data_IF_284120450725
#
_entry.id   IF_284120450725
#
_cell.length_a   1.000
_cell.length_b   1.000
_cell.length_c   1.000
_cell.angle_alpha   90.00
_cell.angle_beta   90.00
_cell.angle_gamma   90.00
#
_symmetry.space_group_name_H-M   'P 1'
#
loop_
_entity.id
_entity.type
_entity.pdbx_description
1 polymer ?
#
# COMPACT_ATOMS: atom_id res chain seq x y z
N UNK A 1 53.32 48.01 5.72
CA UNK A 1 51.93 48.30 5.56
C UNK A 1 51.59 47.07 4.21
N UNK A 2 52.97 46.91 3.48
CA UNK A 2 52.81 45.83 2.73
C UNK A 2 52.31 44.38 3.00
N UNK A 3 52.84 43.77 4.38
CA UNK A 3 52.63 42.26 4.71
C UNK A 3 51.01 42.16 5.16
N UNK A 4 50.53 43.23 5.70
CA UNK A 4 49.22 42.95 6.43
C UNK A 4 47.90 43.05 5.11
N UNK A 5 48.60 43.33 3.73
CA UNK A 5 47.24 43.10 2.55
C UNK A 5 47.31 41.79 2.00
N UNK A 6 48.93 41.13 1.94
CA UNK A 6 49.27 39.55 1.62
C UNK A 6 48.77 38.64 2.60
N UNK A 7 48.39 38.85 3.58
CA UNK A 7 47.73 37.92 4.95
C UNK A 7 46.52 37.62 4.68
N UNK A 8 45.49 39.06 4.31
CA UNK A 8 44.23 39.29 4.00
C UNK A 8 43.64 38.55 2.85
N UNK A 9 44.37 38.93 1.51
CA UNK A 9 44.04 38.64 0.29
C UNK A 9 44.58 36.41 0.23
N UNK A 10 45.38 36.12 1.11
CA UNK A 10 45.54 34.64 1.14
C UNK A 10 44.26 33.82 1.94
N UNK A 11 44.24 34.62 3.37
CA UNK A 11 42.76 33.79 3.91
C UNK A 11 41.30 34.54 2.85
N UNK A 12 41.17 35.30 2.56
CA UNK A 12 39.81 35.45 1.25
C UNK A 12 39.91 34.36 0.10
N UNK A 13 40.82 33.81 -0.49
CA UNK A 13 41.39 32.94 -1.57
C UNK A 13 40.82 31.93 -0.69
N UNK A 14 41.14 30.97 0.95
CA UNK A 14 41.39 29.82 1.41
C UNK A 14 39.79 29.94 1.65
N UNK A 15 39.16 30.65 1.60
CA UNK A 15 37.52 30.94 2.44
C UNK A 15 36.99 31.15 1.05
N UNK A 16 37.04 31.41 0.03
CA UNK A 16 36.33 30.98 -0.94
C UNK A 16 36.40 29.83 -1.24
N UNK A 17 37.43 29.34 -1.72
CA UNK A 17 38.25 27.59 -1.96
C UNK A 17 37.22 26.86 -1.07
N UNK A 18 37.00 27.30 0.21
CA UNK A 18 36.48 26.33 1.02
C UNK A 18 35.13 26.37 0.78
N UNK A 19 34.63 27.23 0.88
CA UNK A 19 32.73 27.53 0.12
C UNK A 19 32.62 27.25 -0.92
N UNK A 20 33.39 26.70 -2.10
CA UNK A 20 33.37 26.00 -3.01
C UNK A 20 33.05 24.99 -2.76
N UNK A 21 33.81 24.19 -2.26
CA UNK A 21 33.96 22.79 -2.02
C UNK A 21 32.73 22.73 -0.95
N UNK A 22 32.17 23.40 0.18
CA UNK A 22 31.08 23.02 0.77
C UNK A 22 30.07 22.62 0.01
N UNK A 23 29.92 23.43 -0.96
CA UNK A 23 28.88 23.80 -1.85
C UNK A 23 28.46 22.39 -2.72
N UNK A 24 30.62 22.14 -3.40
CA UNK A 24 30.58 20.63 -4.45
C UNK A 24 30.23 19.82 -3.46
N UNK A 25 30.15 19.62 -2.16
CA UNK A 25 30.05 18.68 -1.36
C UNK A 25 28.41 18.29 -1.02
N UNK A 26 27.82 19.77 -0.79
CA UNK A 26 26.55 19.22 -0.43
C UNK A 26 25.75 19.14 -1.75
N UNK A 27 25.99 19.24 -3.15
CA UNK A 27 25.30 19.36 -4.32
C UNK A 27 25.43 17.41 -4.69
N UNK A 28 27.17 16.98 -4.69
CA UNK A 28 27.58 15.49 -4.84
C UNK A 28 26.24 14.53 -3.37
N UNK A 29 25.79 14.88 -2.44
CA UNK A 29 24.78 14.75 -1.39
C UNK A 29 23.75 14.30 -0.98
N UNK A 30 23.17 15.73 -1.85
CA UNK A 30 21.87 15.93 -2.76
C UNK A 30 22.00 14.57 -3.55
N UNK A 31 22.70 15.02 -4.64
CA UNK A 31 22.65 13.63 -5.96
C UNK A 31 22.61 12.15 -5.41
N UNK A 32 23.58 12.01 -4.39
CA UNK A 32 23.78 10.97 -3.99
C UNK A 32 22.15 10.24 -3.05
N UNK A 33 21.97 11.45 -2.41
CA UNK A 33 20.25 11.21 -1.69
C UNK A 33 19.14 10.86 -2.76
N UNK A 34 19.28 11.45 -4.20
CA UNK A 34 18.45 11.47 -5.57
C UNK A 34 18.23 10.14 -5.66
N UNK A 35 19.92 9.42 -6.22
CA UNK A 35 20.08 8.20 -6.64
C UNK A 35 19.38 7.50 -5.57
N UNK A 36 19.82 7.00 -4.10
CA UNK A 36 18.98 6.01 -3.26
C UNK A 36 17.46 6.31 -3.46
N UNK A 37 17.10 7.76 -3.42
CA UNK A 37 15.03 7.49 -3.51
C UNK A 37 15.08 6.83 -4.89
N UNK A 38 15.65 7.55 -5.88
CA UNK A 38 15.06 6.63 -7.02
C UNK A 38 15.27 4.88 -7.12
N UNK A 39 16.24 4.68 -6.35
CA UNK A 39 16.59 3.18 -6.26
C UNK A 39 15.84 2.51 -5.45
N UNK A 40 15.02 2.95 -4.58
CA UNK A 40 14.28 2.87 -3.34
C UNK A 40 13.22 2.90 -3.77
N UNK A 41 12.59 3.75 -4.86
CA UNK A 41 11.00 3.31 -6.02
C UNK A 41 11.19 2.85 -6.73
N UNK A 42 12.40 2.40 -7.45
CA UNK A 42 12.50 1.37 -8.46
C UNK A 42 12.88 -0.06 -8.31
N UNK A 43 13.88 -0.29 -6.75
CA UNK A 43 14.12 -0.89 -6.89
C UNK A 43 13.33 -1.77 -5.87
N UNK A 44 11.90 -1.75 -6.33
CA UNK A 44 10.70 -2.37 -5.50
C UNK A 44 11.52 -3.63 -4.76
N UNK A 45 11.40 -3.90 -4.00
CA UNK A 45 11.96 -5.63 -3.20
C UNK A 45 11.20 -6.56 -3.94
N UNK A 46 11.38 -7.33 -5.14
CA UNK A 46 10.60 -8.76 -5.75
C UNK A 46 10.86 -9.35 -4.80
N UNK A 47 10.80 -9.12 -3.80
CA UNK A 47 10.83 -10.20 -2.30
C UNK A 47 9.15 -10.19 -2.12
N UNK A 48 8.12 -10.50 -3.25
CA UNK A 48 6.96 -11.15 -3.17
C UNK A 48 6.88 -11.85 -1.66
N UNK A 49 6.80 -11.34 -0.45
CA UNK A 49 6.44 -12.01 0.12
C UNK A 49 5.18 -12.26 -0.11
N UNK A 50 4.69 -13.57 -0.30
CA UNK A 50 3.12 -14.19 -0.44
C UNK A 50 2.87 -13.68 0.76
N UNK A 51 1.91 -12.52 0.67
CA UNK A 51 1.69 -12.42 1.56
C UNK A 51 0.11 -12.88 1.96
N UNK A 52 -0.01 -13.86 2.35
CA UNK A 52 -1.02 -15.10 2.51
C UNK A 52 -2.16 -14.13 4.06
N UNK A 53 -2.99 -13.94 3.17
CA UNK A 53 -4.13 -13.13 4.83
C UNK A 53 -5.24 -13.97 4.40
N UNK A 54 -5.63 -14.73 5.79
CA UNK A 54 -7.00 -15.16 6.08
C UNK A 54 -7.96 -14.75 6.34
N UNK A 55 -9.05 -13.86 6.17
CA UNK A 55 -10.26 -13.63 6.14
C UNK A 55 -11.74 -14.58 6.73
N UNK A 56 -11.30 -14.14 7.94
CA UNK A 56 -13.05 -15.32 8.83
C UNK A 56 -13.90 -13.78 8.73
N UNK A 57 -15.54 -14.33 7.97
CA UNK A 57 -16.64 -13.87 8.30
C UNK A 57 -17.52 -13.82 9.28
N UNK A 58 -16.75 -14.57 10.12
CA UNK A 58 -18.02 -14.36 11.74
C UNK A 58 -17.22 -13.63 12.32
N UNK A 59 -18.59 -12.77 12.50
CA UNK A 59 -18.15 -11.74 13.36
C UNK A 59 -17.95 -10.27 12.95
N UNK A 60 -17.98 -10.36 11.41
CA UNK A 60 -18.23 -9.27 10.72
C UNK A 60 -19.84 -9.42 9.32
N UNK A 61 -19.83 -10.46 9.59
CA UNK A 61 -21.24 -10.70 8.82
C UNK A 61 -22.33 -11.81 9.05
N UNK A 62 -22.59 -11.65 10.60
CA UNK A 62 -23.67 -12.26 11.85
C UNK A 62 -24.73 -11.56 11.25
N UNK A 63 -24.65 -10.14 10.19
CA UNK A 63 -25.97 -10.06 10.34
C UNK A 63 -26.55 -10.36 8.73
N UNK A 64 -25.84 -11.26 8.02
CA UNK A 64 -26.11 -11.84 6.96
C UNK A 64 -26.88 -13.16 7.00
N UNK A 65 -27.93 -13.38 6.58
CA UNK A 65 -28.81 -14.92 7.27
C UNK A 65 -29.11 -15.11 5.65
N UNK A 66 -28.14 -16.75 5.37
CA UNK A 66 -29.29 -17.66 4.65
C UNK A 66 -30.31 -18.07 4.68
N UNK A 67 -30.77 -19.29 4.26
CA UNK A 67 -31.98 -19.49 4.14
C UNK A 67 -32.63 -19.89 6.28
N UNK A 68 -31.26 -20.51 6.83
CA UNK A 68 -31.34 -21.31 7.95
C UNK A 68 -30.70 -20.33 8.99
N UNK A 69 -29.66 -20.03 8.68
CA UNK A 69 -28.75 -18.97 9.38
C UNK A 69 -27.50 -18.53 8.78
N UNK A 70 -26.70 -18.10 9.44
CA UNK A 70 -25.46 -17.28 8.93
C UNK A 70 -24.54 -18.60 8.05
N UNK A 71 -24.01 -18.50 7.60
CA UNK A 71 -22.97 -18.95 6.76
C UNK A 71 -21.42 -18.18 6.58
N UNK A 72 -20.82 -19.38 7.99
CA UNK A 72 -19.03 -18.80 7.82
C UNK A 72 -18.47 -19.02 7.42
N UNK A 73 -17.05 -18.04 6.52
CA UNK A 73 -16.27 -19.09 5.77
C UNK A 73 -14.93 -18.47 6.01
N UNK A 74 -13.92 -18.65 5.85
CA UNK A 74 -12.73 -18.35 5.55
C UNK A 74 -12.20 -17.92 4.04
N UNK A 75 -11.80 -16.67 3.99
CA UNK A 75 -11.06 -16.69 2.56
C UNK A 75 -9.90 -16.06 2.66
N UNK A 76 -9.17 -17.01 1.81
CA UNK A 76 -8.00 -16.92 1.38
C UNK A 76 -7.22 -16.11 0.32
N UNK A 77 -6.51 -14.94 0.93
CA UNK A 77 -6.18 -13.73 -0.42
C UNK A 77 -4.71 -14.07 -0.10
N UNK A 78 -4.21 -14.23 -1.65
CA UNK A 78 -2.42 -14.13 -1.85
C UNK A 78 -2.22 -13.42 -2.85
N UNK A 79 -1.45 -12.65 -2.18
CA UNK A 79 -0.90 -11.25 -3.41
C UNK A 79 -1.86 -10.56 -3.79
N UNK A 80 -3.03 -10.33 -2.95
CA UNK A 80 -3.73 -9.49 -3.29
C UNK A 80 -4.83 -9.86 -3.92
N UNK A 81 -4.93 -10.90 -4.16
CA UNK A 81 -6.35 -11.75 -5.00
C UNK A 81 -6.77 -13.11 -4.03
N UNK A 82 -8.21 -13.33 -4.16
CA UNK A 82 -8.60 -14.37 -3.72
C UNK A 82 -8.42 -15.67 -4.15
N UNK A 83 -7.53 -16.52 -3.29
CA UNK A 83 -7.12 -17.64 -3.74
C UNK A 83 -8.20 -18.91 -3.23
N UNK A 84 -8.96 -19.07 -2.40
CA UNK A 84 -9.21 -19.79 -2.01
C UNK A 84 -10.31 -19.12 -0.95
N UNK A 85 -12.11 -19.54 -0.70
CA UNK A 85 -12.97 -19.89 0.21
C UNK A 85 -13.57 -21.31 1.03
N UNK A 86 -13.27 -21.26 1.89
CA UNK A 86 -13.59 -22.48 3.03
C UNK A 86 -15.05 -21.98 3.37
N UNK A 87 -16.06 -23.09 3.44
CA UNK A 87 -17.29 -22.59 4.46
C UNK A 87 -17.02 -23.66 5.55
N UNK A 88 -17.07 -22.84 6.75
CA UNK A 88 -17.27 -23.38 8.18
C UNK A 88 -18.27 -24.20 8.19
N UNK A 89 -18.39 -24.91 9.49
CA UNK A 89 -19.46 -25.54 10.11
C UNK A 89 -20.63 -24.46 10.39
N UNK A 90 -21.77 -25.14 10.06
CA UNK A 90 -22.89 -23.93 9.80
C UNK A 90 -23.91 -24.34 10.35
N UNK A 91 -25.09 -23.98 10.79
CA UNK A 91 -26.67 -24.51 10.43
C UNK A 91 -27.76 -24.35 9.39
N UNK A 92 -27.19 -24.08 8.52
CA UNK A 92 -27.79 -23.87 7.07
C UNK A 92 -28.43 -25.56 6.52
N UNK A 93 -29.29 -25.07 5.98
CA UNK A 93 -30.22 -26.66 5.39
C UNK A 93 -28.98 -27.14 4.16
N UNK A 94 -28.55 -28.28 4.75
CA UNK A 94 -27.58 -28.89 3.60
C UNK A 94 -27.41 -28.60 2.36
N UNK A 95 -29.23 -29.50 1.88
CA UNK A 95 -29.60 -29.39 0.62
C UNK A 95 -29.24 -28.28 -0.59
N UNK A 96 -29.80 -26.96 0.38
CA UNK A 96 -29.36 -25.63 0.03
C UNK A 96 -28.11 -25.40 -0.50
N UNK A 97 -27.34 -25.47 0.67
CA UNK A 97 -25.59 -25.13 0.68
C UNK A 97 -24.80 -25.96 -0.30
N UNK A 98 -25.08 -27.38 -0.22
CA UNK A 98 -24.63 -28.43 -1.04
C UNK A 98 -24.61 -28.18 -2.54
N UNK A 99 -26.01 -27.38 -2.67
CA UNK A 99 -26.52 -27.30 -4.13
C UNK A 99 -25.24 -25.70 -4.53
N UNK A 100 -25.32 -24.56 -3.74
CA UNK A 100 -24.19 -23.65 -4.53
C UNK A 100 -22.52 -24.18 -4.11
N UNK A 101 -22.27 -25.38 -3.11
CA UNK A 101 -20.92 -25.55 -3.43
C UNK A 101 -21.11 -26.19 -5.03
N UNK A 102 -21.49 -27.12 -5.19
CA UNK A 102 -21.47 -28.29 -6.75
C UNK A 102 -21.93 -27.05 -7.69
N UNK A 103 -22.69 -25.81 -7.41
CA UNK A 103 -22.33 -24.58 -8.54
C UNK A 103 -21.65 -24.11 -8.92
N UNK A 104 -20.59 -24.45 -7.82
CA UNK A 104 -19.04 -23.17 -8.58
C UNK A 104 -19.27 -21.57 -8.33
N UNK A 105 -20.21 -21.69 -7.30
CA UNK A 105 -20.72 -20.35 -7.19
C UNK A 105 -19.27 -19.42 -6.58
N UNK A 106 -18.47 -20.45 -5.75
CA UNK A 106 -17.33 -19.90 -4.50
C UNK A 106 -15.84 -19.23 -5.50
N UNK A 107 -16.04 -20.61 -7.19
CA UNK A 107 -14.79 -20.40 -7.55
C UNK A 107 -15.19 -19.56 -8.63
N UNK A 108 -15.77 -18.48 -9.02
CA UNK A 108 -16.36 -17.18 -9.47
C UNK A 108 -15.30 -16.09 -8.81
N UNK A 109 -15.00 -16.30 -7.09
CA UNK A 109 -14.18 -15.17 -6.79
C UNK A 109 -12.82 -15.45 -6.93
N UNK A 110 -12.50 -16.79 -7.15
CA UNK A 110 -11.49 -16.87 -7.56
C UNK A 110 -10.31 -16.79 -8.47
N UNK A 111 -9.01 -16.11 -8.22
CA UNK A 111 -8.15 -14.72 -9.47
C UNK A 111 -8.92 -13.76 -9.43
N UNK A 112 -9.57 -13.49 -8.62
CA UNK A 112 -10.06 -12.09 -8.76
C UNK A 112 -9.79 -10.85 -7.71
N UNK A 113 -8.64 -9.85 -8.30
CA UNK A 113 -8.31 -9.08 -7.21
C UNK A 113 -9.16 -8.52 -6.22
N UNK A 114 -8.73 -8.12 -5.01
CA UNK A 114 -9.37 -7.93 -3.88
C UNK A 114 -10.59 -6.51 -4.30
N UNK A 115 -10.06 -5.27 -5.16
CA UNK A 115 -10.50 -4.41 -5.79
C UNK A 115 -12.09 -4.79 -6.44
N UNK A 116 -11.56 -5.67 -7.01
CA UNK A 116 -12.58 -6.00 -7.92
C UNK A 116 -13.97 -7.08 -7.36
N UNK A 117 -13.91 -7.20 -6.20
CA UNK A 117 -14.48 -8.43 -5.72
C UNK A 117 -15.75 -7.95 -5.05
N UNK A 118 -15.81 -6.39 -4.97
CA UNK A 118 -16.59 -5.42 -4.17
C UNK A 118 -17.69 -5.34 -5.97
N UNK A 119 -17.41 -5.12 -6.60
CA UNK A 119 -18.12 -4.70 -7.82
C UNK A 119 -18.32 -6.02 -8.80
N UNK A 120 -17.74 -7.59 -8.24
CA UNK A 120 -18.04 -8.71 -8.94
C UNK A 120 -19.45 -8.91 -9.43
N UNK A 121 -20.32 -8.93 -10.46
CA UNK A 121 -21.36 -9.46 -10.77
C UNK A 121 -21.36 -11.23 -10.65
N UNK A 122 -22.28 -11.61 -9.50
CA UNK A 122 -22.29 -12.94 -9.49
C UNK A 122 -23.90 -13.64 -9.77
N UNK A 123 -24.30 -14.22 -10.35
CA UNK A 123 -25.90 -14.77 -10.06
C UNK A 123 -25.57 -15.72 -8.89
N UNK A 124 -27.06 -15.93 -8.00
CA UNK A 124 -27.45 -16.74 -7.55
C UNK A 124 -28.01 -17.97 -8.38
N UNK A 125 -27.77 -19.15 -7.35
CA UNK A 125 -28.09 -20.68 -7.55
C UNK A 125 -29.37 -20.69 -7.55
N UNK A 126 -30.32 -20.89 -8.71
CA UNK A 126 -31.36 -21.01 -9.00
C UNK A 126 -32.03 -22.44 -7.94
N UNK A 127 -33.31 -22.24 -7.29
CA UNK A 127 -33.48 -22.63 -5.63
C UNK A 127 -32.75 -22.85 -5.04
N UNK A 128 -31.60 -22.12 -4.85
CA UNK A 128 -30.97 -21.96 -3.51
C UNK A 128 -30.29 -20.62 -3.06
N UNK A 129 -31.65 -19.52 -3.30
CA UNK A 129 -31.36 -18.19 -3.90
C UNK A 129 -30.62 -17.64 -2.27
N UNK A 130 -31.44 -17.88 -1.69
CA UNK A 130 -30.97 -17.47 0.00
C UNK A 130 -29.79 -17.60 0.26
N UNK A 131 -29.13 -18.42 0.03
CA UNK A 131 -27.57 -19.00 0.69
C UNK A 131 -26.66 -18.70 -0.10
N UNK A 132 -26.86 -18.67 -1.59
CA UNK A 132 -26.41 -17.76 -2.79
C UNK A 132 -26.20 -16.73 -2.12
N UNK A 133 -27.45 -15.91 -2.09
CA UNK A 133 -27.35 -14.32 -1.69
C UNK A 133 -26.57 -13.87 -0.68
N UNK A 134 -26.34 -14.97 0.70
CA UNK A 134 -25.72 -15.07 1.75
C UNK A 134 -23.84 -15.23 1.42
N UNK A 135 -23.86 -16.05 0.66
CA UNK A 135 -22.37 -16.53 0.80
C UNK A 135 -21.80 -14.63 -0.31
N UNK A 136 -22.69 -14.82 -1.45
CA UNK A 136 -21.98 -13.72 -1.99
C UNK A 136 -21.75 -12.42 -1.58
N UNK A 137 -22.78 -12.20 -0.74
CA UNK A 137 -22.80 -10.71 0.39
C UNK A 137 -22.21 -10.95 1.47
N UNK A 138 -21.52 -11.69 2.35
CA UNK A 138 -20.44 -11.89 2.78
C UNK A 138 -19.31 -11.71 2.31
N UNK A 139 -18.88 -12.72 1.26
CA UNK A 139 -17.54 -12.53 0.75
C UNK A 139 -17.49 -11.01 -0.02
N UNK A 140 -18.59 -10.67 -0.52
CA UNK A 140 -18.06 -8.99 -0.72
C UNK A 140 -18.08 -7.95 0.60
N UNK A 141 -18.45 -8.11 1.27
CA UNK A 141 -18.83 -7.44 2.75
C UNK A 141 -17.48 -7.61 3.04
N UNK A 142 -17.16 -9.02 3.52
CA UNK A 142 -15.66 -9.27 4.26
C UNK A 142 -14.41 -8.59 3.24
N UNK A 143 -14.48 -8.88 1.83
CA UNK A 143 -13.24 -8.71 1.55
C UNK A 143 -13.04 -7.39 1.15
N UNK A 144 -14.38 -6.37 0.88
CA UNK A 144 -14.70 -4.94 1.00
C UNK A 144 -13.96 -4.35 2.11
N UNK A 145 -14.02 -4.79 3.33
CA UNK A 145 -13.17 -4.18 4.77
C UNK A 145 -12.94 -4.05 5.14
N UNK A 146 -11.92 -5.76 4.24
CA UNK A 146 -10.13 -5.63 4.06
C UNK A 146 -9.57 -4.86 3.61
N UNK A 147 -10.26 -4.43 2.02
CA UNK A 147 -9.35 -3.71 0.96
C UNK A 147 -9.37 -2.22 1.57
N UNK A 148 -10.71 -1.60 2.71
CA UNK A 148 -10.47 -0.53 2.80
C UNK A 148 -9.58 -0.05 3.92
N UNK A 149 -9.24 -1.15 4.35
CA UNK A 149 -8.39 -0.97 5.83
C UNK A 149 -7.22 -1.37 5.00
N UNK A 150 -7.02 -1.85 4.17
CA UNK A 150 -5.33 -1.65 3.48
C UNK A 150 -4.89 -0.37 2.74
N UNK A 151 -5.99 0.16 2.15
CA UNK A 151 -6.12 1.12 1.48
C UNK A 151 -5.73 2.04 2.08
N UNK A 152 -6.69 2.53 3.53
CA UNK A 152 -6.04 3.67 4.38
C UNK A 152 -5.02 3.61 5.13
N UNK A 153 -3.75 2.50 4.79
CA UNK A 153 -2.49 2.66 5.15
C UNK A 153 -1.61 2.39 3.98
N UNK A 154 -1.39 3.48 3.27
CA UNK A 154 0.50 4.33 4.06
C UNK A 154 0.13 5.88 3.91
N UNK A 155 0.45 6.33 5.13
CA UNK A 155 1.15 7.60 5.03
C UNK A 155 2.04 7.73 4.03
N UNK A 156 2.24 8.23 2.93
CA UNK A 156 3.44 7.80 2.30
C UNK A 156 4.49 8.69 2.24
N UNK A 157 5.34 8.15 3.39
CA UNK A 157 6.97 8.32 3.51
C UNK A 157 8.04 9.05 2.69
N UNK A 158 7.50 8.22 1.37
CA UNK A 158 8.53 8.94 -0.01
C UNK A 158 7.83 10.05 -0.38
N UNK A 159 6.23 10.55 -0.08
CA UNK A 159 5.94 11.63 -0.42
C UNK A 159 6.59 12.89 0.06
N UNK A 160 6.60 12.66 1.71
CA UNK A 160 6.86 13.37 2.50
C UNK A 160 8.98 13.75 2.38
N UNK A 161 9.28 12.56 2.42
CA UNK A 161 10.67 12.75 1.36
C UNK A 161 10.92 13.57 0.82
N UNK A 162 10.65 13.58 -0.31
CA UNK A 162 10.52 13.86 -1.43
C UNK A 162 10.33 15.47 -0.99
N UNK A 163 8.98 15.89 -0.79
CA UNK A 163 8.37 17.66 0.02
C UNK A 163 9.85 17.91 0.74
N UNK A 164 10.00 17.36 1.56
CA UNK A 164 11.48 17.40 2.26
C UNK A 164 12.97 18.07 1.65
N UNK A 165 13.18 16.82 1.11
CA UNK A 165 14.03 17.40 -0.29
C UNK A 165 14.34 18.76 -0.98
N UNK A 166 12.89 18.70 -1.42
CA UNK A 166 12.84 19.98 -2.35
C UNK A 166 12.69 21.35 -1.77
N UNK A 167 12.17 21.33 -0.58
CA UNK A 167 12.42 22.48 0.19
C UNK A 167 13.43 22.83 0.81
N UNK A 168 14.51 21.79 1.28
CA UNK A 168 15.83 21.95 1.67
C UNK A 168 16.59 22.49 0.23
N UNK A 169 16.15 22.30 -0.79
CA UNK A 169 16.73 23.11 -2.26
C UNK A 169 16.56 24.05 -2.37
N UNK A 170 15.08 24.70 -2.34
CA UNK A 170 14.64 25.57 -2.31
C UNK A 170 15.34 26.63 -1.11
N UNK A 171 14.92 26.26 -0.09
CA UNK A 171 15.83 26.99 1.16
C UNK A 171 17.02 27.59 0.80
N UNK A 172 18.56 26.59 0.20
CA UNK A 172 19.57 26.77 0.06
C UNK A 172 19.63 27.71 -1.66
N UNK A 173 18.82 27.57 -2.29
CA UNK A 173 18.85 28.51 -3.76
C UNK A 173 18.72 29.79 -3.05
N UNK A 174 17.42 29.75 -1.79
CA UNK A 174 17.04 31.52 -1.48
C UNK A 174 17.61 32.22 -0.23
N UNK A 175 18.79 31.32 0.54
CA UNK A 175 19.31 31.87 1.66
C UNK A 175 20.48 32.85 0.85
N UNK A 176 20.19 34.19 0.88
CA UNK A 176 21.85 34.76 0.14
C UNK A 176 22.64 34.32 0.76
N UNK A 177 23.60 34.39 -0.14
CA UNK A 177 25.16 34.07 0.61
C UNK A 177 25.17 35.76 1.12
N UNK A 178 25.69 36.03 2.59
CA UNK A 178 26.02 37.15 3.09
C UNK A 178 26.97 37.40 3.07
N UNK A 179 27.32 38.40 1.90
CA UNK A 179 28.05 39.23 1.81
C UNK A 179 28.57 39.88 2.79
N UNK A 180 29.68 39.01 3.40
CA UNK A 180 30.54 39.72 4.47
C UNK A 180 30.80 41.43 4.09
N UNK A 181 30.13 42.43 4.93
CA UNK A 181 30.60 43.57 5.02
C UNK A 181 32.05 44.05 5.47
#
# INVERSE_FOLDING_TARGET
MFFYNFANTKKYFIMNKQKKTLKLCFWLLSALFLVFYLVSIFGGDDDAVQSEVTLETAGYCDDIIGFKGTIPMVITIENGVVSEIEVLENHETPRYLDKVIESGLLEKFYGKSVADVADLDVDCVSGATYSSNAIIKSVKKRVAAYYDDVRVSPFNWHLIGLICSVLVLVLLYVLPSKKGS
#
